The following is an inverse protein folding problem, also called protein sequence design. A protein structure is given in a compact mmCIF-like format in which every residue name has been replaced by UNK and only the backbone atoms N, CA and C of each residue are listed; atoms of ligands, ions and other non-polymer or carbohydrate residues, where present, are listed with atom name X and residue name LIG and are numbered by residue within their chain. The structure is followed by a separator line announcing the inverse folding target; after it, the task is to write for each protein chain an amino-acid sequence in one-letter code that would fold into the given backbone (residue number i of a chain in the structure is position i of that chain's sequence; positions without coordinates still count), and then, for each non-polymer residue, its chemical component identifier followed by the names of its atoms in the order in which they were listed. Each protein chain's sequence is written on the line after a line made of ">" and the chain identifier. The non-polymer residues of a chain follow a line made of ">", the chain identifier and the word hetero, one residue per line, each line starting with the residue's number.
data_IF_590194422126
#
_entry.id   IF_590194422126
#
_cell.length_a   1.000
_cell.length_b   1.000
_cell.length_c   1.000
_cell.angle_alpha   90.00
_cell.angle_beta   90.00
_cell.angle_gamma   90.00
#
_symmetry.space_group_name_H-M   'P 1'
#
loop_
_entity.id
_entity.type
_entity.pdbx_description
1 polymer ?
#
# COMPACT_ATOMS: atom_id res chain seq x y z
N UNK A 1 -11.81 -7.91 1.49
CA UNK A 1 -11.78 -6.87 0.64
C UNK A 1 -10.64 -7.18 -0.90
N UNK A 2 -11.72 -7.22 -2.30
CA UNK A 2 -10.78 -7.09 -3.34
C UNK A 2 -9.58 -6.06 -3.18
N UNK A 3 -8.70 -6.69 -4.35
CA UNK A 3 -7.72 -5.75 -4.76
C UNK A 3 -8.29 -4.16 -5.37
N UNK A 4 -7.36 -3.04 -5.11
CA UNK A 4 -7.41 -2.33 -6.22
C UNK A 4 -6.92 -2.65 -7.79
N UNK A 5 -5.89 -2.62 -7.51
CA UNK A 5 -5.45 -2.78 -8.76
C UNK A 5 -4.79 -4.77 -8.70
N UNK A 6 -4.65 -5.24 -10.01
CA UNK A 6 -4.20 -6.91 -9.61
C UNK A 6 -3.32 -7.06 -11.08
N UNK A 7 -2.34 -7.24 -11.00
CA UNK A 7 -1.51 -7.39 -12.57
C UNK A 7 -0.97 -9.21 -12.77
N UNK A 8 -0.95 -9.95 -13.76
CA UNK A 8 -0.02 -11.04 -13.72
C UNK A 8 1.21 -10.85 -12.97
N UNK A 9 2.27 -11.27 -12.83
CA UNK A 9 3.43 -11.02 -12.22
C UNK A 9 4.19 -11.57 -12.77
N UNK A 10 4.12 -11.89 -14.17
CA UNK A 10 4.77 -12.27 -15.42
C UNK A 10 4.57 -11.44 -16.56
N UNK A 11 3.35 -11.01 -16.70
CA UNK A 11 2.73 -10.17 -17.61
C UNK A 11 2.16 -8.71 -17.03
N UNK A 12 2.52 -7.67 -16.90
CA UNK A 12 2.32 -6.60 -16.30
C UNK A 12 1.40 -6.24 -17.56
N UNK A 13 1.34 -6.47 -18.85
CA UNK A 13 0.17 -5.75 -19.20
C UNK A 13 -1.37 -6.52 -19.26
N UNK A 14 -1.63 -7.60 -18.61
CA UNK A 14 -2.74 -8.39 -18.33
C UNK A 14 -3.11 -7.70 -16.86
N UNK A 15 -3.58 -7.29 -16.76
CA UNK A 15 -4.27 -5.76 -15.53
C UNK A 15 -5.46 -6.05 -15.57
N UNK A 16 -6.29 -6.49 -14.29
CA UNK A 16 -7.82 -5.98 -13.58
C UNK A 16 -7.53 -4.68 -13.02
N UNK A 17 -8.41 -3.44 -13.08
CA UNK A 17 -8.53 -2.28 -12.55
C UNK A 17 -9.90 -2.28 -11.54
N UNK A 18 -10.47 -3.42 -10.71
CA UNK A 18 -11.60 -3.33 -10.18
C UNK A 18 -11.92 -2.33 -9.07
N UNK A 19 -10.65 -1.07 -9.01
CA UNK A 19 -11.14 -0.11 -8.05
C UNK A 19 -11.40 -0.43 -6.71
N UNK A 20 -11.63 -1.46 -6.34
CA UNK A 20 -11.61 -1.71 -5.09
C UNK A 20 -10.91 -1.18 -3.94
N UNK A 21 -11.78 0.15 -3.08
CA UNK A 21 -11.65 0.65 -2.22
C UNK A 21 -12.32 0.48 -0.86
N UNK A 22 -11.55 -0.56 0.28
CA UNK A 22 -12.06 -0.27 1.52
C UNK A 22 -12.18 1.00 2.10
N UNK A 23 -13.55 1.18 3.34
CA UNK A 23 -13.43 2.20 4.09
C UNK A 23 -13.55 1.66 5.13
N UNK A 24 -12.37 2.89 6.38
CA UNK A 24 -12.67 2.55 7.88
C UNK A 24 -12.50 3.73 8.38
N UNK A 25 -13.75 3.65 9.53
CA UNK A 25 -14.31 4.80 10.26
C UNK A 25 -13.28 4.95 10.74
N UNK A 26 -12.58 6.01 11.70
CA UNK A 26 -11.75 6.45 12.37
C UNK A 26 -11.58 7.37 12.85
N UNK A 27 -11.20 7.78 14.42
CA UNK A 27 -10.99 8.70 15.03
C UNK A 27 -9.33 9.13 15.07
N UNK A 28 -9.17 10.54 15.71
CA UNK A 28 -7.74 11.27 15.42
C UNK A 28 -7.47 10.40 16.96
N UNK A 29 -8.06 9.90 17.96
CA UNK A 29 -7.74 9.69 19.37
C UNK A 29 -7.03 7.95 19.00
N UNK A 30 -7.05 6.96 17.85
CA UNK A 30 -6.44 6.01 17.82
C UNK A 30 -6.11 5.51 16.85
N UNK A 31 -4.74 4.07 16.39
CA UNK A 31 -4.05 4.32 15.56
C UNK A 31 -5.03 3.52 14.76
N UNK A 32 -4.47 3.37 13.59
CA UNK A 32 -5.19 2.00 12.88
C UNK A 32 -3.99 1.07 12.84
N UNK A 33 -4.72 -0.25 13.27
CA UNK A 33 -3.55 -1.63 12.82
C UNK A 33 -3.86 -2.15 11.70
N UNK A 34 -2.39 -2.16 10.54
CA UNK A 34 -2.48 -2.56 9.56
C UNK A 34 -1.92 -3.83 10.13
N UNK A 35 -2.27 -4.90 9.62
CA UNK A 35 -2.17 -6.41 9.40
C UNK A 35 -2.08 -6.89 7.97
N UNK A 36 -1.02 -7.77 7.14
CA UNK A 36 -0.94 -8.14 6.32
C UNK A 36 -0.70 -9.77 6.62
N UNK A 37 -1.42 -10.77 5.78
CA UNK A 37 -1.02 -12.28 5.98
C UNK A 37 -0.01 -12.75 5.56
N UNK A 38 0.75 -13.96 5.83
CA UNK A 38 1.90 -14.07 5.60
C UNK A 38 2.11 -14.86 4.33
N UNK A 39 1.22 -14.77 3.68
CA UNK A 39 0.88 -15.03 2.08
C UNK A 39 1.87 -13.58 1.10
N UNK A 40 1.56 -12.42 1.76
CA UNK A 40 2.03 -10.85 1.26
C UNK A 40 3.81 -11.28 1.69
N UNK A 41 3.46 -11.32 3.12
CA UNK A 41 4.69 -10.57 3.86
C UNK A 41 5.52 -11.55 3.58
N UNK A 42 5.91 -12.80 2.88
CA UNK A 42 6.65 -13.66 2.22
C UNK A 42 7.79 -12.57 0.87
N UNK A 43 6.72 -11.70 0.14
CA UNK A 43 7.51 -11.29 -0.74
C UNK A 43 8.04 -9.72 0.03
N UNK A 44 8.82 -9.29 -0.81
CA UNK A 44 8.92 -7.10 -1.01
C UNK A 44 7.41 -6.35 -1.09
N UNK A 45 6.90 -6.34 0.26
CA UNK A 45 5.44 -5.14 -0.02
C UNK A 45 5.75 -3.75 0.60
N UNK A 46 5.25 -2.91 -0.08
CA UNK A 46 5.39 -1.49 0.02
C UNK A 46 4.17 -0.86 0.86
N UNK A 47 3.88 -0.05 1.88
CA UNK A 47 2.97 0.35 2.96
C UNK A 47 3.27 2.02 2.28
N UNK A 48 2.02 2.73 1.38
CA UNK A 48 1.83 3.90 1.41
C UNK A 48 1.13 4.53 2.29
N UNK A 49 1.48 5.87 3.18
CA UNK A 49 0.27 6.25 3.96
C UNK A 49 0.28 7.74 3.02
N UNK A 50 -1.31 8.15 2.96
CA UNK A 50 -1.49 9.34 2.31
C UNK A 50 -2.50 9.72 3.00
N UNK A 51 -1.76 11.59 2.98
CA UNK A 51 -2.22 12.23 3.89
C UNK A 51 -3.33 13.14 3.25
N UNK A 52 -3.63 14.13 4.11
CA UNK A 52 -4.14 14.92 3.58
C UNK A 52 -3.37 15.95 2.45
N UNK A 53 -2.76 16.26 2.70
CA UNK A 53 -1.76 16.77 1.53
C UNK A 53 -1.09 15.50 0.97
N UNK A 54 -1.25 15.02 -0.25
CA UNK A 54 -0.64 13.98 -1.08
C UNK A 54 0.94 14.42 -1.06
N UNK A 55 1.36 15.23 -1.32
CA UNK A 55 2.62 15.26 -1.43
C UNK A 55 3.11 15.03 -0.09
N UNK A 56 3.02 14.65 0.97
CA UNK A 56 3.31 14.09 2.35
C UNK A 56 3.01 13.05 2.29
N UNK A 57 2.83 11.97 0.98
CA UNK A 57 2.59 10.60 0.86
C UNK A 57 4.07 10.18 1.40
N UNK A 58 3.70 9.22 2.32
CA UNK A 58 5.46 8.37 2.69
C UNK A 58 5.47 7.01 2.16
N UNK A 59 6.28 6.30 1.68
CA UNK A 59 6.81 4.78 1.02
C UNK A 59 7.66 4.54 2.61
N UNK A 60 7.30 2.96 2.34
CA UNK A 60 8.08 2.54 3.25
C UNK A 60 8.26 1.00 2.78
N UNK A 61 9.65 0.17 2.35
CA UNK A 61 9.24 -1.03 1.74
C UNK A 61 9.90 -1.81 2.81
N UNK A 62 9.03 -2.88 3.24
CA UNK A 62 8.99 -4.24 4.02
C UNK A 62 9.85 -5.61 3.12
N UNK A 63 10.84 -5.95 3.16
CA UNK A 63 11.63 -7.00 3.42
C UNK A 63 10.98 -8.61 3.28
N UNK A 64 11.00 -9.61 2.62
CA UNK A 64 10.40 -10.91 2.89
C UNK A 64 10.61 -11.22 4.23
N UNK A 65 9.27 -11.70 5.19
CA UNK A 65 9.53 -11.97 6.42
C UNK A 65 9.90 -11.16 7.64
N UNK A 66 10.06 -9.92 7.48
CA UNK A 66 10.51 -8.83 8.57
C UNK A 66 9.31 -7.94 9.03
N UNK A 67 8.19 -8.11 8.71
CA UNK A 67 6.98 -7.48 9.01
C UNK A 67 5.74 -7.87 8.67
N UNK A 68 4.87 -8.02 9.39
CA UNK A 68 3.19 -8.43 9.57
C UNK A 68 2.25 -7.96 9.85
N UNK A 69 2.82 -6.65 11.22
CA UNK A 69 1.75 -5.40 11.07
C UNK A 69 2.34 -3.94 11.54
N UNK A 70 1.72 -3.13 11.07
CA UNK A 70 2.15 -1.87 11.43
C UNK A 70 1.17 -0.90 11.78
N UNK A 71 1.49 -0.14 13.20
CA UNK A 71 0.68 0.61 13.69
C UNK A 71 0.74 1.69 13.38
N UNK A 72 -0.27 2.77 12.61
CA UNK A 72 -0.48 4.08 12.10
C UNK A 72 -1.21 4.64 12.92
N UNK A 73 -0.81 5.87 13.28
CA UNK A 73 -1.25 7.18 13.60
C UNK A 73 -1.97 7.57 12.84
N UNK A 74 -3.41 7.94 13.36
CA UNK A 74 -4.50 8.77 12.43
C UNK A 74 -4.42 10.40 12.37
N UNK A 75 -3.58 10.61 12.88
CA UNK A 75 -3.00 12.22 12.99
C UNK A 75 -1.40 12.28 12.99
N UNK A 76 -0.47 12.75 12.24
CA UNK A 76 0.87 12.75 12.14
C UNK A 76 1.24 14.14 12.24
N UNK A 77 1.82 14.40 13.64
CA UNK A 77 2.41 15.76 13.60
C UNK A 77 2.66 16.39 12.95
N UNK A 78 3.41 16.55 11.68
CA UNK A 78 4.18 16.90 10.43
C UNK A 78 3.54 17.22 9.35
N UNK A 79 2.66 16.00 8.92
CA UNK A 79 1.75 15.70 8.10
C UNK A 79 0.36 15.95 7.53
N UNK A 80 -0.47 16.10 9.00
CA UNK A 80 -1.38 16.19 9.00
C UNK A 80 -2.20 15.33 9.20
N UNK A 81 -3.40 14.89 8.91
CA UNK A 81 -4.42 13.56 8.98
C UNK A 81 -4.31 12.95 7.96
N UNK A 82 -4.04 11.89 8.25
CA UNK A 82 -4.10 9.81 7.35
C UNK A 82 -5.40 10.03 6.65
N UNK A 83 -5.33 10.19 5.36
CA UNK A 83 -6.64 10.17 4.66
C UNK A 83 -7.25 8.64 3.74
N UNK A 84 -5.84 7.78 3.75
CA UNK A 84 -5.40 6.89 3.18
C UNK A 84 -4.57 5.50 3.66
N UNK A 85 -4.65 4.42 3.28
CA UNK A 85 -3.51 3.44 3.59
C UNK A 85 -3.36 2.15 2.43
N UNK A 86 -2.39 2.68 1.73
CA UNK A 86 -2.10 1.74 0.27
C UNK A 86 -1.29 0.81 0.70
N UNK A 87 -1.38 -1.13 0.66
CA UNK A 87 -0.48 -1.89 0.50
C UNK A 87 -0.47 -2.38 -0.82
N UNK A 88 1.34 -2.71 -1.17
CA UNK A 88 1.44 -2.92 -2.80
C UNK A 88 2.41 -4.12 -2.40
N UNK A 89 1.70 -5.10 -3.20
CA UNK A 89 2.69 -6.64 -3.49
C UNK A 89 3.72 -5.95 -4.90
N UNK A 90 5.45 -5.80 -4.24
CA UNK A 90 6.25 -5.87 -5.60
C UNK A 90 6.87 -7.03 -6.63
N UNK A 91 6.76 -6.73 -7.88
CA UNK A 91 7.36 -7.08 -8.86
C UNK A 91 8.62 -6.51 -9.28
N UNK A 92 9.72 -6.85 -10.04
CA UNK A 92 10.40 -6.35 -10.80
C UNK A 92 10.64 -6.54 -12.02
N UNK A 93 10.88 -5.35 -12.78
CA UNK A 93 10.59 -5.11 -14.67
C UNK A 93 12.07 -4.51 -14.99
N UNK A 94 12.60 -5.31 -15.88
CA UNK A 94 13.65 -4.19 -16.73
C UNK A 94 12.93 -3.31 -17.76
N UNK A 95 13.09 -2.20 -17.81
CA UNK A 95 12.04 -1.21 -18.22
C UNK A 95 12.91 -0.89 -20.17
N UNK A 96 12.41 -0.03 -20.65
CA UNK A 96 12.93 0.11 -22.24
C UNK A 96 14.27 0.67 -22.50
N UNK A 97 14.83 1.15 -20.71
CA UNK A 97 16.46 1.54 -20.79
C UNK A 97 17.34 0.29 -20.80
N UNK A 98 16.88 -0.30 -20.62
CA UNK A 98 17.44 -1.61 -19.36
C UNK A 98 17.41 -1.32 -18.10
N UNK A 99 17.06 -0.33 -17.64
CA UNK A 99 16.64 -0.19 -16.19
C UNK A 99 16.16 -1.40 -15.24
N UNK A 100 16.54 -1.97 -13.73
CA UNK A 100 15.61 -2.53 -12.86
C UNK A 100 14.60 -1.50 -12.75
N UNK A 101 13.24 -1.70 -11.99
CA UNK A 101 12.57 -1.14 -11.40
C UNK A 101 11.62 -2.23 -10.71
N UNK A 102 11.14 -1.49 -9.50
CA UNK A 102 10.06 -2.10 -8.31
C UNK A 102 8.89 -1.86 -8.95
N UNK A 103 7.60 -2.46 -9.55
CA UNK A 103 6.56 -2.04 -9.86
C UNK A 103 5.16 -2.82 -9.12
N UNK A 104 4.41 -2.08 -8.66
CA UNK A 104 3.34 -2.89 -8.01
C UNK A 104 2.45 -3.96 -8.97
N UNK A 105 2.49 -5.10 -8.56
CA UNK A 105 1.57 -6.19 -9.55
C UNK A 105 -0.19 -6.40 -8.46
N UNK A 106 -0.24 -5.78 -7.39
CA UNK A 106 -1.03 -5.91 -6.72
C UNK A 106 -1.28 -4.61 -6.09
N UNK A 107 -2.82 -4.11 -5.41
CA UNK A 107 -2.56 -2.96 -4.82
C UNK A 107 -4.12 -2.83 -3.82
N UNK A 108 -3.66 -2.96 -2.61
CA UNK A 108 -4.92 -2.76 -2.12
C UNK A 108 -5.04 -1.49 -1.32
N UNK A 109 -6.31 -0.85 -1.64
CA UNK A 109 -6.56 0.77 -0.87
C UNK A 109 -7.66 0.98 -0.33
N UNK A 110 -7.30 1.52 1.05
CA UNK A 110 -8.45 1.69 2.13
C UNK A 110 -8.43 3.01 2.21
N UNK A 111 -9.30 3.85 2.12
CA UNK A 111 -9.76 5.57 2.54
C UNK A 111 -10.15 4.96 4.07
N UNK A 112 -9.76 6.47 5.04
CA UNK A 112 -10.00 6.37 5.69
C UNK A 112 -10.89 7.38 5.92
N UNK A 113 -12.13 7.65 7.12
CA UNK A 113 -13.86 8.29 7.20
C UNK A 113 -13.34 8.71 8.49
N UNK A 114 -13.01 9.88 8.79
CA UNK A 114 -13.45 10.76 10.17
C UNK A 114 -14.60 11.01 10.32
#
# INVERSE_FOLDING_TARGET
>A
MGPYLYCNVVDLDDCQTPQAQGELPVSERYPVQLSVPEVISRAPWRLLQVYQDPANTTSTLFRPDTRLAVTIPTVDPQRGRLTGIVVQLLTLVVDHSGELRDVPHAEWSVRLIF
#
